data_IF_361069390743
#
_entry.id   IF_361069390743
#
_cell.length_a   1.000
_cell.length_b   1.000
_cell.length_c   1.000
_cell.angle_alpha   90.00
_cell.angle_beta   90.00
_cell.angle_gamma   90.00
#
_symmetry.space_group_name_H-M   'P 1'
#
loop_
_entity.id
_entity.type
_entity.pdbx_description
1 polymer ?
#
# COMPACT_ATOMS: atom_id res chain seq x y z
N UNK A 1 -3.68 -9.41 -16.35
CA UNK A 1 -2.78 -8.48 -15.87
C UNK A 1 -1.32 -7.88 -17.32
N UNK A 2 -1.71 -6.44 -17.72
CA UNK A 2 -0.62 -6.04 -18.52
C UNK A 2 0.63 -5.99 -17.96
N UNK A 3 1.52 -6.59 -18.03
CA UNK A 3 2.83 -6.98 -17.41
C UNK A 3 3.63 -5.98 -18.45
N UNK A 4 4.09 -4.66 -17.72
CA UNK A 4 5.13 -3.98 -18.77
C UNK A 4 4.01 -2.74 -19.48
N UNK A 5 3.07 -2.75 -19.62
CA UNK A 5 2.50 -2.23 -20.08
C UNK A 5 1.19 -0.60 -19.79
N UNK A 6 1.80 0.06 -19.46
CA UNK A 6 0.00 1.20 -19.38
C UNK A 6 -0.64 0.88 -20.08
N UNK A 7 -2.39 1.01 -19.06
CA UNK A 7 -3.40 1.10 -20.08
C UNK A 7 -4.15 2.38 -19.72
N UNK A 8 -4.65 3.02 -20.27
CA UNK A 8 -5.79 3.91 -19.45
C UNK A 8 -7.30 3.24 -18.58
N UNK A 9 -7.65 3.88 -18.04
CA UNK A 9 -8.88 3.16 -17.32
C UNK A 9 -9.65 2.58 -18.20
N UNK A 10 -10.19 3.38 -19.47
CA UNK A 10 -10.70 3.24 -20.61
C UNK A 10 -10.64 1.94 -21.49
N UNK A 11 -9.34 2.11 -21.61
CA UNK A 11 -8.32 1.05 -22.04
C UNK A 11 -8.60 -0.17 -21.39
N UNK A 12 -8.49 -0.22 -20.18
CA UNK A 12 -8.71 -1.67 -19.43
C UNK A 12 -10.31 -1.98 -19.64
N UNK A 13 -11.07 -0.95 -19.83
CA UNK A 13 -12.31 -1.28 -19.70
C UNK A 13 -12.82 -1.85 -20.91
N UNK A 14 -12.17 -1.40 -22.01
CA UNK A 14 -12.83 -2.08 -22.82
C UNK A 14 -11.82 -3.44 -23.23
N UNK A 15 -11.17 -3.90 -22.91
CA UNK A 15 -9.94 -5.14 -22.97
C UNK A 15 -10.51 -6.58 -21.89
N UNK A 16 -11.28 -5.95 -21.10
CA UNK A 16 -11.98 -6.78 -19.63
C UNK A 16 -13.22 -7.05 -19.38
N UNK A 17 -14.29 -7.04 -20.73
CA UNK A 17 -15.53 -7.48 -20.42
C UNK A 17 -16.07 -6.26 -20.07
N UNK A 18 -15.99 -4.98 -20.38
CA UNK A 18 -16.96 -3.79 -19.69
C UNK A 18 -17.40 -3.90 -18.43
N UNK A 19 -16.28 -4.03 -17.06
CA UNK A 19 -16.61 -4.29 -16.07
C UNK A 19 -17.51 -2.94 -15.38
N UNK A 20 -18.16 -2.99 -14.03
CA UNK A 20 -19.71 -2.09 -13.74
C UNK A 20 -18.25 -0.44 -13.48
N UNK A 21 -16.78 -0.97 -12.94
CA UNK A 21 -15.82 0.40 -12.17
C UNK A 21 -14.47 -0.04 -12.67
N UNK A 22 -13.83 0.78 -13.08
CA UNK A 22 -12.94 0.90 -13.26
C UNK A 22 -11.91 1.81 -13.12
N UNK A 23 -10.93 1.89 -12.20
CA UNK A 23 -10.47 2.81 -11.30
C UNK A 23 -8.55 2.27 -11.02
N UNK A 24 -7.55 3.16 -11.09
CA UNK A 24 -6.77 2.70 -10.58
C UNK A 24 -6.09 2.86 -9.12
N UNK A 25 -5.40 2.57 -8.32
CA UNK A 25 -5.22 1.59 -7.43
C UNK A 25 -3.37 1.48 -6.87
N UNK A 26 -2.50 0.56 -7.55
CA UNK A 26 -1.22 0.60 -7.44
C UNK A 26 -0.48 2.02 -7.63
N UNK A 27 1.03 2.20 -6.57
CA UNK A 27 1.86 3.03 -7.60
C UNK A 27 2.84 1.55 -8.54
N UNK A 28 3.05 2.79 -9.81
CA UNK A 28 4.11 1.79 -10.34
C UNK A 28 5.55 2.78 -10.89
N UNK A 29 6.39 1.86 -11.18
CA UNK A 29 7.80 2.33 -11.54
C UNK A 29 7.54 3.05 -13.25
N UNK A 30 7.93 3.92 -13.39
CA UNK A 30 7.75 4.88 -14.39
C UNK A 30 9.01 4.21 -15.71
N UNK A 31 9.68 4.02 -14.78
CA UNK A 31 10.87 3.14 -16.19
C UNK A 31 10.97 2.25 -16.47
N UNK A 32 10.04 0.77 -15.61
CA UNK A 32 10.13 -0.30 -15.85
C UNK A 32 8.44 -0.73 -16.05
N UNK A 33 7.53 0.56 -15.71
CA UNK A 33 6.33 0.01 -15.59
C UNK A 33 5.87 -1.25 -14.89
N UNK A 34 6.52 -1.40 -13.94
CA UNK A 34 5.80 -2.72 -12.61
C UNK A 34 5.41 -1.93 -11.98
N UNK A 35 4.15 -2.92 -11.04
CA UNK A 35 3.75 -2.60 -10.10
C UNK A 35 4.18 -2.82 -8.93
N UNK A 36 3.94 -1.83 -7.86
CA UNK A 36 5.57 -1.38 -6.80
C UNK A 36 4.29 -1.83 -5.45
N UNK A 37 3.50 -2.73 -5.63
CA UNK A 37 2.63 -3.02 -4.94
C UNK A 37 1.98 -4.26 -4.42
N UNK A 38 1.50 -4.89 -3.46
CA UNK A 38 0.88 -6.05 -3.00
C UNK A 38 -0.54 -6.19 -3.75
N UNK A 39 -0.62 -7.21 -5.35
CA UNK A 39 -1.96 -7.50 -5.60
C UNK A 39 -2.26 -8.72 -5.45
N UNK A 40 -3.29 -9.69 -5.50
CA UNK A 40 -3.75 -10.58 -4.61
C UNK A 40 -5.01 -10.80 -5.38
N UNK A 41 -5.20 -11.63 -6.51
CA UNK A 41 -6.44 -11.84 -7.14
C UNK A 41 -6.77 -13.22 -7.53
N UNK A 42 -7.91 -13.77 -6.75
CA UNK A 42 -8.09 -15.45 -6.81
C UNK A 42 -7.64 -15.70 -5.47
N UNK A 43 -7.02 -15.38 -4.37
CA UNK A 43 -6.06 -15.55 -3.59
C UNK A 43 -4.84 -16.03 -3.99
N UNK A 44 -4.29 -15.85 -5.35
CA UNK A 44 -2.76 -15.90 -5.72
C UNK A 44 -2.13 -14.42 -5.46
N UNK A 45 -0.90 -14.59 -4.68
CA UNK A 45 -0.22 -13.38 -4.87
C UNK A 45 -0.03 -13.07 -6.34
N UNK A 46 0.19 -11.90 -6.98
CA UNK A 46 0.75 -11.30 -7.94
C UNK A 46 1.48 -10.27 -8.11
N UNK A 47 1.43 -9.28 -7.56
CA UNK A 47 2.45 -8.30 -7.49
C UNK A 47 2.81 -8.92 -5.58
N UNK A 48 3.80 -7.64 -5.24
CA UNK A 48 5.11 -7.45 -4.01
C UNK A 48 5.26 -6.12 -3.67
N UNK A 49 4.88 -6.34 -2.10
CA UNK A 49 5.51 -4.72 -1.75
C UNK A 49 6.99 -4.36 -2.05
N UNK A 50 7.34 -3.01 -2.34
CA UNK A 50 8.77 -2.71 -2.39
C UNK A 50 8.75 -3.16 -0.65
N UNK A 51 9.77 -3.93 0.19
CA UNK A 51 10.47 -3.70 1.25
C UNK A 51 11.67 -3.25 1.84
N UNK A 52 12.62 -2.63 0.70
CA UNK A 52 13.58 -1.85 0.87
C UNK A 52 14.00 -0.37 -0.34
N UNK A 53 13.96 0.36 0.69
CA UNK A 53 14.35 1.46 0.28
C UNK A 53 15.80 2.14 0.69
N UNK A 54 16.34 2.24 -0.50
CA UNK A 54 17.83 2.47 -0.15
C UNK A 54 17.80 4.10 0.58
N UNK A 55 19.01 4.46 1.47
CA UNK A 55 19.76 5.65 2.06
C UNK A 55 19.97 6.18 1.16
N UNK A 56 20.57 7.79 1.53
CA UNK A 56 20.64 8.48 0.18
C UNK A 56 21.54 9.70 1.15
N UNK A 57 22.60 10.26 0.36
CA UNK A 57 23.49 11.00 1.46
C UNK A 57 24.21 10.49 2.85
N UNK A 58 23.99 11.40 3.66
CA UNK A 58 24.97 10.58 5.00
C UNK A 58 24.27 9.45 4.94
N UNK A 59 23.32 8.98 4.88
CA UNK A 59 22.36 7.65 5.02
C UNK A 59 22.62 6.13 3.90
N UNK A 60 23.63 7.01 2.94
CA UNK A 60 24.43 5.83 2.03
C UNK A 60 24.85 4.97 2.70
N UNK A 61 24.87 2.91 2.04
CA UNK A 61 24.99 1.94 2.75
C UNK A 61 24.20 1.41 3.83
N UNK A 62 22.87 2.58 4.09
CA UNK A 62 22.12 1.98 5.16
C UNK A 62 20.44 2.08 4.10
N UNK A 63 19.32 1.02 4.64
CA UNK A 63 18.41 0.66 4.09
C UNK A 63 17.12 0.98 4.78
N UNK A 64 15.92 1.50 4.76
CA UNK A 64 14.84 1.32 4.95
C UNK A 64 13.79 0.20 4.68
N UNK A 65 13.27 -0.41 5.64
CA UNK A 65 12.76 -1.48 5.37
C UNK A 65 10.73 -1.21 5.73
N UNK A 66 10.18 -0.35 4.99
CA UNK A 66 8.79 -0.43 5.30
C UNK A 66 7.80 -1.59 5.08
N UNK A 67 6.44 -1.78 5.36
CA UNK A 67 5.45 -2.39 5.09
C UNK A 67 4.48 -1.54 4.92
N UNK A 68 3.70 -1.52 2.70
CA UNK A 68 2.93 -1.11 2.34
C UNK A 68 1.74 -1.74 3.23
N UNK A 69 0.54 -0.62 3.05
CA UNK A 69 -0.68 -1.02 3.06
C UNK A 69 -1.41 -1.66 1.93
N UNK A 70 -2.34 -2.50 2.18
CA UNK A 70 -3.12 -3.08 1.81
C UNK A 70 -4.84 -3.13 2.13
N UNK A 71 -5.50 -2.97 1.04
CA UNK A 71 -7.03 -3.09 1.43
C UNK A 71 -7.60 -4.58 0.93
N UNK A 72 -8.07 -5.51 1.40
CA UNK A 72 -8.23 -6.81 0.91
C UNK A 72 -9.79 -7.12 1.30
N UNK A 73 -10.34 -7.86 0.30
CA UNK A 73 -11.59 -8.61 0.24
C UNK A 73 -11.19 -9.95 0.69
N UNK A 74 -11.54 -10.61 2.05
CA UNK A 74 -11.77 -12.07 1.95
C UNK A 74 -12.67 -12.99 1.24
N UNK A 75 -12.55 -14.19 1.53
CA UNK A 75 -13.58 -15.10 0.80
C UNK A 75 -14.92 -14.91 1.31
N UNK A 76 -15.21 -14.61 2.39
CA UNK A 76 -15.99 -14.17 3.22
C UNK A 76 -17.32 -13.14 2.73
N UNK A 77 -16.60 -12.14 1.87
CA UNK A 77 -16.78 -10.68 1.83
C UNK A 77 -16.55 -9.56 2.93
N UNK A 78 -15.52 -10.23 3.24
CA UNK A 78 -15.34 -8.96 4.93
C UNK A 78 -14.19 -8.56 4.16
N UNK A 79 -13.56 -7.00 4.65
CA UNK A 79 -12.57 -6.12 4.04
C UNK A 79 -11.96 -5.88 5.22
N UNK A 80 -10.76 -5.76 4.78
CA UNK A 80 -9.35 -5.48 6.16
C UNK A 80 -8.38 -4.64 5.18
N UNK A 81 -7.80 -4.16 5.82
CA UNK A 81 -6.68 -3.29 5.58
C UNK A 81 -5.16 -3.43 6.65
N UNK A 82 -4.46 -3.70 6.33
CA UNK A 82 -3.10 -4.36 7.04
C UNK A 82 -1.92 -3.74 6.03
N UNK A 83 -0.97 -3.49 7.11
CA UNK A 83 0.40 -3.01 6.44
C UNK A 83 0.86 -4.70 6.42
N UNK A 84 1.72 -5.36 5.02
CA UNK A 84 1.93 -6.05 4.50
C UNK A 84 3.55 -6.35 4.45
N UNK A 85 4.06 -7.40 4.82
CA UNK A 85 5.25 -8.29 4.11
C UNK A 85 4.70 -9.28 2.85
N UNK A 86 5.40 -8.78 1.54
CA UNK A 86 5.23 -10.16 0.95
C UNK A 86 6.45 -10.44 0.30
N UNK A 87 6.68 -11.60 0.19
CA UNK A 87 7.94 -12.23 0.02
C UNK A 87 7.15 -13.11 -1.71
N UNK A 88 8.36 -13.31 -2.97
CA UNK A 88 7.79 -14.15 -3.82
C UNK A 88 7.71 -15.41 -3.47
N UNK A 89 8.72 -15.99 -3.00
CA UNK A 89 8.86 -17.10 -1.86
C UNK A 89 7.83 -18.14 -1.08
N UNK A 90 6.62 -16.90 -0.50
CA UNK A 90 5.86 -17.14 0.15
C UNK A 90 4.75 -17.52 -0.42
N UNK A 91 3.62 -18.28 -0.17
CA UNK A 91 2.50 -18.47 -0.77
C UNK A 91 1.06 -17.27 -0.80
N UNK A 92 1.52 -16.50 0.84
CA UNK A 92 0.66 -15.62 1.70
C UNK A 92 1.28 -14.52 1.60
N UNK A 93 0.97 -13.26 1.64
CA UNK A 93 1.09 -12.60 2.81
C UNK A 93 0.70 -12.47 4.16
N UNK A 94 1.90 -11.29 4.80
CA UNK A 94 2.03 -11.72 6.11
C UNK A 94 1.49 -9.92 6.58
N UNK A 95 0.29 -9.83 7.41
CA UNK A 95 0.00 -8.76 8.06
C UNK A 95 0.09 -8.52 9.42
N UNK A 96 0.62 -6.77 9.41
CA UNK A 96 0.63 -6.21 10.72
C UNK A 96 -1.01 -5.47 10.73
N UNK A 97 -1.78 -5.27 11.89
CA UNK A 97 -2.65 -4.84 11.70
C UNK A 97 -2.28 -2.66 12.64
N UNK A 98 -1.23 -3.12 12.48
CA UNK A 98 -1.11 -1.24 13.39
C UNK A 98 0.40 -1.19 12.55
N UNK A 99 0.73 0.00 12.13
CA UNK A 99 1.81 0.87 11.63
C UNK A 99 2.83 0.80 11.80
N UNK A 100 4.05 0.25 11.45
CA UNK A 100 5.34 0.19 12.47
C UNK A 100 6.62 1.46 11.78
N UNK A 101 7.13 2.31 12.11
CA UNK A 101 8.08 2.77 11.33
C UNK A 101 8.90 2.01 10.70
N UNK A 102 9.23 2.58 9.48
CA UNK A 102 10.19 1.95 8.69
C UNK A 102 11.53 1.40 9.54
N UNK A 103 11.75 -0.02 9.61
CA UNK A 103 12.97 0.04 10.01
C UNK A 103 14.74 0.71 8.99
N UNK A 104 15.48 0.95 10.18
CA UNK A 104 16.66 1.47 9.32
C UNK A 104 17.86 0.47 9.89
N UNK A 105 18.29 -0.07 8.77
CA UNK A 105 19.49 -0.96 9.34
C UNK A 105 20.64 -1.02 8.05
N UNK A 106 21.92 -1.45 8.32
CA UNK A 106 22.79 -2.02 6.71
C UNK A 106 22.46 -3.07 6.29
N UNK A 107 21.98 -4.01 6.41
CA UNK A 107 21.04 -5.44 5.51
C UNK A 107 19.98 -5.09 4.52
N UNK A 108 20.67 -5.53 3.31
CA UNK A 108 19.59 -5.26 2.10
C UNK A 108 17.95 -5.87 2.11
N UNK A 109 18.32 -7.31 2.98
CA UNK A 109 17.14 -8.02 2.93
C UNK A 109 17.06 -8.18 4.40
N UNK A 110 15.35 -8.26 4.94
CA UNK A 110 14.94 -8.79 5.81
C UNK A 110 15.22 -10.06 5.81
N UNK A 111 15.55 -10.26 7.06
CA UNK A 111 15.27 -12.20 7.48
C UNK A 111 14.31 -12.16 8.10
N UNK A 112 12.75 -12.93 7.67
CA UNK A 112 11.86 -13.08 8.49
C UNK A 112 12.17 -14.63 9.49
N UNK A 113 12.72 -15.72 9.28
CA UNK A 113 13.29 -16.36 9.53
C UNK A 113 13.63 -16.73 11.29
N UNK A 114 14.53 -15.41 11.74
CA UNK A 114 15.03 -15.21 12.92
C UNK A 114 13.41 -14.73 13.73
N UNK A 115 13.07 -15.50 15.11
CA UNK A 115 12.47 -15.54 15.85
C UNK A 115 13.34 -13.63 16.28
N UNK A 116 13.90 -14.05 16.25
CA UNK A 116 14.40 -12.48 17.08
C UNK A 116 14.29 -11.38 16.30
N UNK A 117 14.31 -11.00 15.16
CA UNK A 117 13.87 -9.78 14.28
C UNK A 117 12.01 -9.60 14.63
N UNK A 118 11.22 -10.61 14.70
CA UNK A 118 10.46 -10.33 15.03
C UNK A 118 10.00 -9.48 16.39
N UNK A 119 10.45 -10.60 17.26
CA UNK A 119 11.26 -9.79 18.66
C UNK A 119 12.24 -8.61 18.49
N UNK A 120 12.61 -8.08 17.80
CA UNK A 120 12.93 -6.81 17.82
C UNK A 120 12.40 -5.69 17.31
N UNK A 121 11.69 -5.70 16.08
CA UNK A 121 9.98 -5.09 15.78
C UNK A 121 8.82 -4.60 16.64
N UNK A 122 9.12 -5.89 17.57
CA UNK A 122 7.90 -5.71 18.64
C UNK A 122 8.60 -4.52 20.09
N UNK A 123 9.89 -5.02 20.62
CA UNK A 123 10.88 -4.55 21.42
C UNK A 123 10.75 -3.40 21.66
N UNK A 124 11.35 -2.74 20.79
CA UNK A 124 11.76 -1.09 20.52
C UNK A 124 10.24 -0.63 20.19
N UNK A 125 8.38 -0.70 19.56
CA UNK A 125 7.54 -0.32 19.59
C UNK A 125 6.52 -0.56 20.70
N UNK A 126 6.77 -1.24 21.77
CA UNK A 126 5.68 -2.03 22.59
C UNK A 126 4.28 -2.46 22.30
N UNK A 127 4.40 -2.83 21.07
CA UNK A 127 3.36 -2.85 20.59
C UNK A 127 2.91 -4.62 20.41
N UNK A 128 1.95 -5.40 21.30
CA UNK A 128 1.98 -6.66 20.64
C UNK A 128 1.35 -7.02 19.49
N UNK A 129 1.47 -6.08 18.39
CA UNK A 129 1.09 -6.99 16.94
C UNK A 129 2.33 -7.97 16.01
N UNK A 130 1.93 -9.26 16.05
CA UNK A 130 2.59 -10.40 16.05
C UNK A 130 1.83 -10.06 14.08
N UNK A 131 3.20 -10.54 13.87
CA UNK A 131 3.03 -10.92 11.43
C UNK A 131 1.99 -12.39 11.58
N UNK A 132 0.98 -11.86 10.97
CA UNK A 132 0.05 -12.84 10.97
C UNK A 132 -0.15 -12.82 9.87
N UNK A 133 -0.60 -14.64 8.76
CA UNK A 133 -1.04 -14.82 7.40
C UNK A 133 -2.06 -13.82 7.44
N UNK A 134 -2.21 -13.25 6.18
CA UNK A 134 -3.61 -12.79 5.16
C UNK A 134 -4.04 -13.32 4.29
N UNK A 135 -4.98 -13.66 4.80
CA UNK A 135 -5.80 -14.61 3.56
C UNK A 135 -7.09 -13.95 2.72
N UNK A 136 -6.32 -13.64 1.90
CA UNK A 136 -7.65 -12.39 0.99
C UNK A 136 -8.04 -13.19 -0.37
N UNK A 137 -8.94 -13.23 -0.63
CA UNK A 137 -9.69 -13.44 -1.77
C UNK A 137 -9.23 -12.14 -3.24
N UNK A 138 -9.21 -11.18 -2.92
CA UNK A 138 -8.56 -9.94 -3.69
C UNK A 138 -7.60 -8.92 -2.47
N UNK A 139 -6.55 -8.28 -3.32
CA UNK A 139 -6.39 -7.00 -2.74
C UNK A 139 -5.90 -6.58 -3.56
N UNK A 140 -5.20 -5.06 -3.22
CA UNK A 140 -4.61 -4.36 -4.07
C UNK A 140 -3.79 -3.45 -2.65
N UNK A 141 -2.62 -3.27 -3.07
CA UNK A 141 -1.89 -2.45 -2.11
C UNK A 141 -2.00 -1.22 -2.90
N UNK A 142 -1.38 0.10 -1.91
CA UNK A 142 -1.58 1.62 -2.61
C UNK A 142 -0.63 2.15 -1.22
N UNK A 143 -1.46 3.05 -0.48
CA UNK A 143 -0.99 3.58 0.78
C UNK A 143 -0.68 5.35 0.24
N UNK A 144 -0.71 6.26 1.85
CA UNK A 144 -0.72 5.54 3.17
C UNK A 144 -2.22 5.51 3.45
N UNK A 145 -2.48 4.59 4.40
CA UNK A 145 -3.55 4.86 5.04
C UNK A 145 -3.68 6.27 5.10
N UNK A 146 -4.86 6.29 5.73
CA UNK A 146 -5.31 7.73 5.40
C UNK A 146 -6.69 7.90 6.72
N UNK A 147 -7.49 6.79 7.18
CA UNK A 147 -8.20 7.07 8.14
C UNK A 147 -8.27 5.59 9.24
N UNK A 148 -8.32 5.30 10.82
CA UNK A 148 -8.44 4.43 11.23
C UNK A 148 -9.35 4.20 12.09
N UNK A 149 -9.86 3.44 12.20
CA UNK A 149 -11.20 3.57 13.13
C UNK A 149 -12.02 4.75 13.44
N UNK A 150 -12.18 5.05 11.94
CA UNK A 150 -13.25 6.35 11.87
C UNK A 150 -12.21 8.06 12.46
N UNK A 151 -10.27 7.60 12.69
CA UNK A 151 -10.23 8.84 13.16
C UNK A 151 -9.11 9.23 11.70
N UNK A 152 -9.02 10.34 11.54
CA UNK A 152 -7.72 10.63 10.62
C UNK A 152 -6.17 10.27 11.30
N UNK A 153 -5.61 9.84 10.65
CA UNK A 153 -4.65 9.15 11.16
C UNK A 153 -3.60 8.47 9.98
N UNK A 154 -2.93 9.53 9.31
CA UNK A 154 -2.21 9.11 7.92
C UNK A 154 -1.00 8.41 8.36
N UNK A 155 -0.58 7.48 7.88
CA UNK A 155 0.52 6.90 7.83
C UNK A 155 1.71 6.74 6.35
N UNK A 156 2.44 8.22 6.38
CA UNK A 156 3.06 7.76 5.46
C UNK A 156 4.50 8.00 5.86
N UNK A 157 4.99 8.38 7.32
CA UNK A 157 6.01 8.41 7.41
C UNK A 157 6.38 6.90 8.40
N UNK A 158 4.92 6.18 8.19
CA UNK A 158 5.33 4.70 8.43
C UNK A 158 5.56 4.44 6.76
N UNK A 159 5.00 4.17 6.06
CA UNK A 159 4.89 3.66 5.13
C UNK A 159 5.92 4.23 4.11
N UNK A 160 6.69 5.58 4.17
CA UNK A 160 7.57 5.92 3.35
C UNK A 160 7.12 6.53 2.14
N UNK A 161 5.46 6.59 1.94
CA UNK A 161 5.16 6.81 0.74
C UNK A 161 5.71 8.08 -0.24
N UNK A 162 5.44 9.24 0.35
CA UNK A 162 5.57 10.87 0.46
C UNK A 162 6.45 11.32 0.67
N UNK A 163 6.95 12.40 0.08
CA UNK A 163 8.24 12.86 1.17
C UNK A 163 8.31 13.99 0.66
N UNK A 164 9.03 15.31 1.23
CA UNK A 164 8.81 16.32 0.93
C UNK A 164 7.58 17.42 0.26
N UNK A 165 7.34 18.09 -0.27
CA UNK A 165 5.95 18.72 -0.79
C UNK A 165 4.89 17.75 -1.36
N UNK A 166 5.47 16.66 -2.01
CA UNK A 166 4.57 15.77 -2.08
C UNK A 166 3.48 15.58 -1.18
N UNK A 167 3.74 15.79 -0.07
CA UNK A 167 2.75 15.26 1.59
C UNK A 167 1.40 16.60 0.95
N UNK A 168 1.89 17.93 1.20
CA UNK A 168 0.89 18.98 0.82
C UNK A 168 0.47 19.11 -0.29
N UNK A 169 1.20 18.97 -1.30
CA UNK A 169 0.37 19.32 -2.79
C UNK A 169 -0.73 18.81 -3.57
N UNK A 170 -1.35 19.43 -3.71
CA UNK A 170 -2.78 18.85 -4.56
C UNK A 170 -2.28 18.19 -5.80
N UNK A 171 -2.59 17.07 -4.98
CA UNK A 171 -2.74 16.09 -6.41
C UNK A 171 -4.18 15.15 -7.05
N UNK A 172 -4.31 14.90 -8.31
CA UNK A 172 -5.77 13.91 -8.06
C UNK A 172 -5.42 12.63 -7.61
N UNK A 173 -6.47 12.23 -6.84
CA UNK A 173 -5.91 11.34 -5.76
C UNK A 173 -6.76 10.10 -6.10
N UNK A 174 -7.05 8.44 -5.47
CA UNK A 174 -7.71 7.46 -5.67
C UNK A 174 -7.64 7.03 -4.12
N UNK A 175 -8.67 6.94 -3.05
CA UNK A 175 -8.45 6.19 -2.28
C UNK A 175 -9.53 4.97 -1.94
N UNK A 176 -9.67 4.34 -1.35
CA UNK A 176 -10.36 2.98 -1.06
C UNK A 176 -10.24 2.92 0.20
N UNK A 177 -11.15 2.61 1.07
CA UNK A 177 -11.45 2.48 2.28
C UNK A 177 -13.02 1.62 2.42
N UNK A 178 -13.18 0.95 4.12
CA UNK A 178 -14.56 0.28 3.88
C UNK A 178 -15.33 0.75 5.26
N UNK A 179 -16.69 0.70 5.71
CA UNK A 179 -17.19 1.20 6.81
C UNK A 179 -17.54 0.02 7.74
N UNK A 180 -17.81 0.03 9.08
CA UNK A 180 -18.27 -0.69 9.59
C UNK A 180 -18.84 -1.91 9.84
N UNK A 181 -19.73 -1.67 8.68
CA UNK A 181 -21.04 -2.35 8.06
C UNK A 181 -20.56 -3.32 6.73
N UNK A 182 -19.12 -2.99 6.44
CA UNK A 182 -18.68 -3.81 5.35
C UNK A 182 -18.96 -3.35 3.94
N UNK A 183 -19.19 -1.49 4.03
CA UNK A 183 -19.49 -1.53 2.42
C UNK A 183 -17.94 -0.91 2.16
N UNK A 184 -18.13 -0.96 0.65
CA UNK A 184 -16.64 -0.77 -0.21
C UNK A 184 -16.85 1.24 -0.23
N UNK A 185 -15.82 1.78 0.12
CA UNK A 185 -15.89 3.24 -0.09
C UNK A 185 -14.42 3.37 -1.07
N UNK A 186 -15.14 3.86 -2.62
CA UNK A 186 -14.29 4.36 -3.55
C UNK A 186 -14.24 5.69 -3.81
N UNK A 187 -13.00 6.36 -3.71
CA UNK A 187 -13.30 8.22 -3.23
C UNK A 187 -12.12 8.03 -4.68
N UNK A 188 -12.35 8.77 -5.64
CA UNK A 188 -11.51 9.70 -6.72
C UNK A 188 -11.78 11.12 -7.00
N UNK A 189 -10.30 11.70 -6.94
CA UNK A 189 -10.40 13.39 -6.66
C UNK A 189 -9.50 13.67 -8.03
N UNK A 190 -10.39 14.66 -8.62
CA UNK A 190 -9.89 14.78 -10.27
C UNK A 190 -8.42 15.60 -9.78
N UNK A 191 -7.71 16.09 -10.57
CA UNK A 191 -6.53 17.65 -10.43
C UNK A 191 -5.82 17.37 -11.32
N UNK A 192 -5.01 18.15 -11.00
CA UNK A 192 -3.68 18.84 -12.23
C UNK A 192 -5.09 19.79 -13.35
N UNK A 193 -5.80 20.24 -13.00
CA UNK A 193 -6.37 21.03 -14.00
C UNK A 193 -5.96 22.22 -13.64
N UNK A 194 -5.71 23.50 -13.54
CA UNK A 194 -5.60 24.71 -12.56
C UNK A 194 -7.04 25.28 -13.34
N UNK A 195 -7.46 26.25 -12.06
CA UNK A 195 -9.23 26.88 -12.17
C UNK A 195 -9.66 26.00 -12.82
N UNK A 196 -10.01 24.50 -12.73
CA UNK A 196 -10.80 23.62 -12.73
C UNK A 196 -11.20 22.62 -11.60
N UNK A 197 -9.89 21.81 -11.46
CA UNK A 197 -9.52 20.70 -10.57
C UNK A 197 -8.28 20.90 -10.02
N UNK A 198 -8.13 21.14 -8.82
CA UNK A 198 -6.30 21.20 -8.66
C UNK A 198 -5.77 20.18 -8.07
N UNK A 199 -6.96 18.68 -7.46
CA UNK A 199 -6.69 18.15 -6.61
C UNK A 199 -7.24 18.30 -5.33
N UNK A 200 -6.26 16.91 -4.31
CA UNK A 200 -6.76 17.26 -2.69
C UNK A 200 -5.09 17.02 -2.37
N UNK A 201 -5.04 17.31 -0.92
CA UNK A 201 -3.52 17.08 -0.31
C UNK A 201 -4.03 15.73 0.27
N UNK A 202 -3.02 15.30 1.27
CA UNK A 202 -3.32 13.62 2.03
C UNK A 202 -4.41 14.54 2.95
N UNK A 203 -4.49 15.04 3.78
CA UNK A 203 -5.57 15.61 5.02
C UNK A 203 -6.67 15.92 3.95
N UNK A 204 -6.75 16.75 2.97
CA UNK A 204 -7.97 17.40 2.30
C UNK A 204 -8.74 15.30 1.90
N UNK A 205 -7.52 14.58 1.37
CA UNK A 205 -8.58 13.19 1.20
C UNK A 205 -8.77 12.30 2.28
N UNK A 206 -8.60 13.10 3.25
CA UNK A 206 -8.82 12.45 4.98
C UNK A 206 -10.00 12.57 4.92
N UNK A 207 -10.62 13.84 5.15
CA UNK A 207 -11.58 14.81 5.24
C UNK A 207 -12.72 14.49 4.79
#
# INVERSE_FOLDING_TARGET
>A
TTYQRRLSPLQFYEKNDKPILVVNTTFFSFTTNQNLNVVIKDNKLLGYNIHTINGRGKDTFTYRHPFGSAIGISKKSEADVAWLYTDSTKRFSYALQLPNLAIKDSMISLDFKSADYLTSIVSHQRVSSSLSKWKMKTAVGGGPVLIQNGEIKITNNEELKFAGKAIDDKHPRTAMGYTKDNKLIILVIEGRNPGFAEGATLTQEAQ
#
